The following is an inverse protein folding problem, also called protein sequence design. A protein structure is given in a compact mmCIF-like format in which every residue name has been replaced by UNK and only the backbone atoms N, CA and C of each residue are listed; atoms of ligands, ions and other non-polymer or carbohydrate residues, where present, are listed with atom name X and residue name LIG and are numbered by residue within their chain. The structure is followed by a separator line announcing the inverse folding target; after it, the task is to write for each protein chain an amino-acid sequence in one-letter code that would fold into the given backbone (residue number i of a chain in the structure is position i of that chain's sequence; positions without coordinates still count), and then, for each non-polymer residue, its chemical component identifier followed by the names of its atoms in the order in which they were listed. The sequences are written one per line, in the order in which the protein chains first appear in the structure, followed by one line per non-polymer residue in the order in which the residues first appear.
data_IF_695861358869
#
_entry.id   IF_695861358869
#
_cell.length_a   1.000
_cell.length_b   1.000
_cell.length_c   1.000
_cell.angle_alpha   90.00
_cell.angle_beta   90.00
_cell.angle_gamma   90.00
#
_symmetry.space_group_name_H-M   'P 1'
#
loop_
_entity.id
_entity.type
_entity.pdbx_description
1 polymer ?
#
# COMPACT_ATOMS: atom_id res chain seq x y z
N UNK A 1 -5.46 4.27 -15.22
CA UNK A 1 -4.19 4.59 -13.82
C UNK A 1 -4.25 5.63 -14.00
N UNK A 2 -3.60 6.54 -12.65
CA UNK A 2 -3.28 7.35 -12.74
C UNK A 2 -1.95 7.73 -11.88
N UNK A 3 -1.22 8.33 -12.49
CA UNK A 3 0.65 8.05 -12.09
C UNK A 3 0.60 9.27 -10.46
N UNK A 4 1.57 8.75 -9.75
CA UNK A 4 1.63 8.94 -8.70
C UNK A 4 2.50 10.29 -9.11
N UNK A 5 2.28 11.12 -8.14
CA UNK A 5 2.94 12.52 -8.27
C UNK A 5 4.09 12.57 -7.26
N UNK A 6 5.02 13.26 -7.21
CA UNK A 6 6.20 13.66 -6.45
C UNK A 6 5.86 14.03 -4.78
N UNK A 7 4.62 14.74 -4.93
CA UNK A 7 4.06 15.12 -3.39
C UNK A 7 3.66 13.56 -2.67
N UNK A 8 2.95 12.79 -3.68
CA UNK A 8 2.46 11.63 -3.11
C UNK A 8 3.25 11.11 -2.57
N UNK A 9 4.50 10.92 -3.35
CA UNK A 9 5.74 9.75 -3.05
C UNK A 9 6.02 10.39 -1.75
N UNK A 10 6.53 11.86 -1.58
CA UNK A 10 6.91 11.94 -0.50
C UNK A 10 5.81 11.93 0.97
N UNK A 11 4.73 11.73 0.39
CA UNK A 11 3.52 11.64 1.78
C UNK A 11 3.96 9.96 1.66
N UNK A 12 3.90 9.15 0.72
CA UNK A 12 3.94 7.70 1.38
C UNK A 12 5.40 7.89 2.04
N UNK A 13 6.00 8.31 1.67
CA UNK A 13 7.42 8.40 2.38
C UNK A 13 7.67 8.57 4.17
N UNK A 14 6.57 9.96 4.11
CA UNK A 14 6.25 10.48 5.20
C UNK A 14 5.36 9.50 6.45
N UNK A 15 4.34 9.37 5.79
CA UNK A 15 3.74 8.19 6.22
C UNK A 15 4.63 6.74 6.76
N UNK A 16 5.66 6.69 6.11
CA UNK A 16 6.31 5.20 6.26
C UNK A 16 6.90 5.70 7.54
N UNK A 17 7.71 6.70 7.47
CA UNK A 17 8.78 7.47 8.51
C UNK A 17 7.61 7.49 10.10
N UNK A 18 6.79 7.66 9.63
CA UNK A 18 5.98 7.66 11.29
C UNK A 18 5.66 6.49 11.66
N UNK A 19 5.68 5.53 11.61
CA UNK A 19 5.43 4.02 11.84
C UNK A 19 6.06 3.83 13.00
N UNK A 20 5.75 2.96 13.59
CA UNK A 20 6.99 2.28 15.14
C UNK A 20 8.14 1.20 14.18
N UNK A 21 8.97 0.89 14.74
CA UNK A 21 9.94 0.12 14.46
C UNK A 21 9.52 -1.39 14.46
N UNK A 22 8.75 -1.65 15.59
CA UNK A 22 8.34 -3.25 15.34
C UNK A 22 7.01 -3.58 14.75
N UNK A 23 6.68 -2.02 13.66
CA UNK A 23 5.64 -1.85 12.31
C UNK A 23 5.76 -2.80 11.44
N UNK A 24 4.48 -3.69 11.29
CA UNK A 24 4.86 -5.07 10.25
C UNK A 24 5.50 -4.29 8.83
N UNK A 25 5.93 -2.92 8.20
CA UNK A 25 6.13 -3.02 7.27
C UNK A 25 7.14 -2.91 7.09
N UNK A 26 7.95 -3.38 6.46
CA UNK A 26 9.43 -3.37 5.70
C UNK A 26 9.62 -2.18 4.92
N UNK A 27 9.06 -1.46 4.10
CA UNK A 27 9.79 -0.84 3.11
C UNK A 27 8.50 -0.33 1.83
N UNK A 28 8.69 0.87 1.22
CA UNK A 28 8.20 0.56 -0.23
C UNK A 28 9.28 1.08 -1.05
N UNK A 29 8.83 0.57 -2.72
CA UNK A 29 9.43 1.47 -3.31
C UNK A 29 8.64 1.31 -5.13
N UNK A 30 9.40 2.30 -5.23
CA UNK A 30 8.29 2.47 -7.02
C UNK A 30 9.43 2.17 -8.26
N UNK A 31 8.69 1.91 -9.31
CA UNK A 31 8.89 1.89 -10.46
C UNK A 31 9.22 3.27 -11.26
N UNK A 32 10.42 3.64 -11.20
CA UNK A 32 10.79 4.71 -11.54
C UNK A 32 10.23 6.49 -11.14
N UNK A 33 10.58 7.37 -11.41
CA UNK A 33 10.34 8.73 -11.12
C UNK A 33 8.62 9.36 -11.04
N UNK A 34 7.86 8.59 -12.53
CA UNK A 34 6.32 9.15 -12.40
C UNK A 34 5.89 7.53 -12.55
N UNK A 35 5.90 6.96 -11.29
CA UNK A 35 5.11 5.43 -10.75
C UNK A 35 3.85 5.70 -11.38
N UNK A 36 3.27 4.60 -12.23
CA UNK A 36 1.75 4.25 -12.06
C UNK A 36 1.38 3.25 -10.92
N UNK A 37 2.37 2.78 -10.25
CA UNK A 37 2.28 1.60 -9.24
C UNK A 37 3.74 1.84 -8.11
N UNK A 38 3.24 1.75 -6.97
CA UNK A 38 4.30 1.65 -5.88
C UNK A 38 3.71 0.02 -4.80
N UNK A 39 5.24 -0.13 -4.74
CA UNK A 39 4.91 -1.61 -4.53
C UNK A 39 5.29 -1.41 -2.08
N UNK A 40 4.23 -2.02 -1.78
CA UNK A 40 4.30 -1.93 -0.56
C UNK A 40 5.55 -3.19 0.22
N UNK A 41 6.03 -2.82 0.72
CA UNK A 41 7.04 -4.37 1.59
C UNK A 41 6.47 -4.62 3.40
N UNK A 42 6.18 -5.56 3.49
CA UNK A 42 5.59 -6.09 4.88
C UNK A 42 6.92 -7.23 5.42
N UNK A 43 7.51 -7.28 6.39
CA UNK A 43 8.16 -8.24 7.55
C UNK A 43 7.22 -8.77 8.66
N UNK A 44 7.12 -10.32 8.72
CA UNK A 44 7.26 -10.94 10.24
C UNK A 44 7.52 -12.32 9.44
N UNK A 45 6.83 -13.03 8.22
CA UNK A 45 7.50 -14.74 8.36
C UNK A 45 7.38 -15.06 6.92
N UNK A 46 6.50 -14.03 5.79
CA UNK A 46 6.40 -14.11 4.89
C UNK A 46 5.91 -12.75 3.83
N UNK A 47 7.74 -12.52 3.32
CA UNK A 47 7.71 -11.47 2.49
C UNK A 47 6.51 -11.43 1.49
N UNK A 48 5.56 -10.46 1.02
CA UNK A 48 4.52 -10.07 0.38
C UNK A 48 5.08 -8.05 -0.05
N UNK A 49 4.46 -8.52 -1.29
CA UNK A 49 4.58 -7.20 -2.31
C UNK A 49 3.12 -6.46 -2.67
N UNK A 50 2.90 -5.63 -1.88
CA UNK A 50 1.79 -5.26 -2.52
C UNK A 50 1.63 -3.86 -3.61
N UNK A 51 1.35 -4.21 -4.68
CA UNK A 51 1.10 -2.66 -5.38
C UNK A 51 0.26 -1.90 -5.38
N UNK A 52 0.56 -0.45 -4.93
CA UNK A 52 -0.53 -0.01 -4.56
C UNK A 52 -0.47 1.13 -5.79
N UNK A 53 -1.68 0.96 -6.58
CA UNK A 53 -2.13 2.20 -7.75
C UNK A 53 -3.36 3.08 -7.27
N UNK A 54 -3.08 3.98 -8.15
CA UNK A 54 -4.12 5.17 -7.89
C UNK A 54 -4.93 5.28 -9.06
N UNK A 55 -6.43 5.55 -8.84
CA UNK A 55 -7.46 5.93 -9.23
C UNK A 55 -8.07 7.07 -8.84
N UNK A 56 -8.96 7.45 -10.05
CA UNK A 56 -9.99 9.00 -10.22
C UNK A 56 -10.84 8.76 -8.56
N UNK A 57 -10.76 7.74 -7.61
CA UNK A 57 -11.62 7.93 -6.54
C UNK A 57 -11.36 7.92 -5.46
N UNK A 58 -9.14 7.95 -5.21
CA UNK A 58 -8.86 7.47 -4.51
C UNK A 58 -7.05 6.34 -4.67
N UNK A 59 -7.15 5.44 -3.74
CA UNK A 59 -6.03 4.18 -3.66
C UNK A 59 -6.51 3.52 -3.75
N UNK A 60 -5.97 2.16 -4.34
CA UNK A 60 -6.50 0.71 -4.52
C UNK A 60 -5.07 0.12 -4.50
N UNK A 61 -4.91 -0.91 -3.54
CA UNK A 61 -3.72 -1.94 -2.82
C UNK A 61 -4.36 -3.08 -3.39
N UNK A 62 -3.51 -3.85 -4.34
CA UNK A 62 -3.83 -4.93 -4.65
C UNK A 62 -2.39 -5.96 -4.21
N UNK A 63 -2.66 -6.86 -3.68
CA UNK A 63 -2.10 -8.37 -3.34
C UNK A 63 -0.98 -8.65 -4.62
N UNK A 64 -0.67 -9.55 -4.46
CA UNK A 64 0.88 -9.81 -5.77
C UNK A 64 0.18 -10.50 -6.86
N UNK A 65 -1.05 -11.48 -6.21
CA UNK A 65 -1.80 -11.92 -7.24
C UNK A 65 -2.85 -11.32 -7.81
N UNK A 66 -3.18 -9.84 -7.45
CA UNK A 66 -4.47 -9.26 -7.67
C UNK A 66 -5.95 -9.43 -6.98
N UNK A 67 -5.56 -10.78 -6.09
CA UNK A 67 -7.26 -11.23 -5.52
C UNK A 67 -7.58 -10.40 -3.97
N UNK A 68 -6.81 -9.51 -3.62
CA UNK A 68 -7.23 -8.84 -2.62
C UNK A 68 -7.30 -7.39 -2.83
N UNK A 69 -8.34 -6.37 -3.12
CA UNK A 69 -7.95 -4.93 -3.49
C UNK A 69 -8.63 -4.33 -2.55
N UNK A 70 -7.89 -3.09 -1.63
CA UNK A 70 -8.63 -2.35 -0.68
C UNK A 70 -8.64 -1.23 -1.49
N UNK A 71 -9.66 -0.36 -1.52
CA UNK A 71 -9.73 0.65 -1.94
C UNK A 71 -9.99 1.78 -0.68
N UNK A 72 -9.11 2.70 -0.62
CA UNK A 72 -9.17 4.43 0.64
C UNK A 72 -9.39 5.18 -0.38
N UNK A 73 -9.92 6.79 -0.21
CA UNK A 73 -9.69 7.51 -0.22
C UNK A 73 -9.07 7.99 0.06
N UNK A 74 -8.01 7.94 0.76
CA UNK A 74 -6.55 8.49 1.24
C UNK A 74 -5.38 7.62 1.98
N UNK A 75 -4.42 7.68 1.31
CA UNK A 75 -2.99 7.27 1.90
C UNK A 75 -3.06 6.80 3.39
N UNK A 76 -3.57 7.23 4.11
CA UNK A 76 -3.69 7.30 5.41
C UNK A 76 -5.00 5.90 5.47
N UNK A 77 -5.86 6.33 5.09
CA UNK A 77 -7.16 5.51 5.25
C UNK A 77 -6.38 3.85 4.85
N UNK A 78 -5.32 3.94 3.49
CA UNK A 78 -5.01 2.62 3.22
C UNK A 78 -4.18 2.27 4.24
N UNK A 79 -3.23 2.77 4.69
CA UNK A 79 -2.37 2.41 5.63
C UNK A 79 -3.10 1.55 6.45
N UNK A 80 -4.16 2.17 7.44
CA UNK A 80 -4.76 1.61 8.54
C UNK A 80 -5.93 0.16 7.79
N UNK A 81 -6.46 0.28 6.89
CA UNK A 81 -7.05 -1.08 5.96
C UNK A 81 -5.81 -2.17 5.82
N UNK A 82 -4.40 -1.78 5.68
CA UNK A 82 -3.31 -2.82 5.90
C UNK A 82 -3.01 -3.34 6.82
N UNK A 83 -2.85 -2.32 8.11
CA UNK A 83 -2.96 -2.50 9.20
C UNK A 83 -3.78 -3.47 9.80
N UNK A 84 -5.34 -3.21 9.34
CA UNK A 84 -6.28 -4.10 9.53
C UNK A 84 -6.10 -5.51 9.07
N UNK A 85 -5.26 -5.96 8.63
CA UNK A 85 -5.15 -7.19 7.79
C UNK A 85 -4.35 -8.12 8.95
N UNK A 86 -5.23 -8.92 9.86
CA UNK A 86 -4.88 -9.72 10.82
C UNK A 86 -4.42 -10.96 9.72
N UNK A 87 -2.85 -11.58 9.49
CA UNK A 87 -2.89 -12.56 9.07
C UNK A 87 -3.60 -13.27 7.73
N UNK A 88 -4.17 -12.10 6.74
CA UNK A 88 -4.83 -12.72 5.35
C UNK A 88 -6.10 -13.77 5.57
N UNK A 89 -6.51 -13.61 6.67
CA UNK A 89 -8.09 -14.23 6.47
C UNK A 89 -9.18 -13.18 7.01
N UNK A 90 -9.66 -12.35 6.38
CA UNK A 90 -10.85 -12.78 5.68
C UNK A 90 -11.39 -12.27 3.99
N UNK A 91 -11.60 -13.01 3.22
CA UNK A 91 -12.78 -12.75 2.40
C UNK A 91 -13.42 -11.78 3.06
N UNK A 92 -13.74 -10.42 2.08
CA UNK A 92 -14.56 -9.69 1.58
C UNK A 92 -15.08 -9.82 0.01
N UNK A 93 -15.48 -10.84 -0.38
CA UNK A 93 -16.29 -9.81 -1.76
C UNK A 93 -17.88 -10.03 -1.21
N UNK A 94 -18.74 -9.13 -2.18
CA UNK A 94 -19.59 -8.76 -2.05
C UNK A 94 -19.71 -7.57 -0.88
#
# INVERSE_FOLDING_TARGET
MERFTASEIDEIDRLWRLLPIDHMWTGWATAGEEPEQVWIFRTRAHWRRFPLTKTARGYVLADEHGRRMFRAPTLADLLHAVEAIPGLEAVVQD
#
